data_IF_930115517610
#
_entry.id   IF_930115517610
#
_cell.length_a   1.000
_cell.length_b   1.000
_cell.length_c   1.000
_cell.angle_alpha   90.00
_cell.angle_beta   90.00
_cell.angle_gamma   90.00
#
_symmetry.space_group_name_H-M   'P 1'
#
loop_
_entity.id
_entity.type
_entity.pdbx_description
1 polymer ?
#
# COMPACT_ATOMS: atom_id res chain seq x y z
N UNK A 1 12.22 -5.10 8.06
CA UNK A 1 11.78 -3.59 8.31
C UNK A 1 12.63 -2.89 8.93
N UNK A 2 12.84 -1.64 8.60
CA UNK A 2 13.28 -0.14 8.58
C UNK A 2 12.75 -0.23 10.39
N UNK A 3 13.93 0.40 11.83
CA UNK A 3 13.62 0.21 13.06
C UNK A 3 12.61 0.93 13.21
N UNK A 4 11.89 1.94 12.10
CA UNK A 4 10.73 2.98 12.26
C UNK A 4 9.17 2.98 12.60
N UNK A 5 9.09 1.36 11.88
CA UNK A 5 7.70 0.89 11.91
C UNK A 5 7.81 0.46 13.16
N UNK A 6 8.43 -0.18 14.31
CA UNK A 6 8.15 -0.67 15.57
C UNK A 6 7.95 0.64 16.62
N UNK A 7 7.99 2.08 15.93
CA UNK A 7 7.79 3.19 16.77
C UNK A 7 6.76 3.99 16.03
N UNK A 8 5.46 3.54 15.58
CA UNK A 8 4.44 3.78 15.20
C UNK A 8 3.54 3.48 16.07
N UNK A 9 2.70 4.80 16.06
CA UNK A 9 1.50 4.86 16.87
C UNK A 9 0.25 3.87 16.26
N UNK A 10 0.64 3.63 14.95
CA UNK A 10 -0.39 3.19 14.25
C UNK A 10 -0.16 1.41 14.40
N UNK A 11 -1.08 0.86 14.65
CA UNK A 11 -1.64 -0.42 14.25
C UNK A 11 -0.62 -1.24 13.28
N UNK A 12 -0.14 -2.28 13.22
CA UNK A 12 0.37 -2.52 11.93
C UNK A 12 -0.36 -2.77 10.52
N UNK A 13 -1.85 -3.19 10.28
CA UNK A 13 -2.29 -2.97 9.31
C UNK A 13 -2.25 -1.70 8.96
N UNK A 14 -2.68 -0.46 9.78
CA UNK A 14 -2.73 0.45 9.50
C UNK A 14 -1.74 0.94 8.86
N UNK A 15 -0.76 1.03 9.16
CA UNK A 15 0.84 1.27 8.88
C UNK A 15 1.07 1.03 7.65
N UNK A 16 1.14 -0.56 7.29
CA UNK A 16 1.37 -0.87 5.41
C UNK A 16 0.24 -0.53 4.96
N UNK A 17 -0.96 -0.45 4.79
CA UNK A 17 -2.28 0.19 4.04
C UNK A 17 -1.01 1.28 3.77
N UNK A 18 -1.08 2.51 5.19
CA UNK A 18 -0.15 3.76 5.07
C UNK A 18 0.69 4.09 3.88
N UNK A 19 1.90 3.14 3.93
CA UNK A 19 2.85 2.65 3.48
C UNK A 19 2.60 2.95 1.66
N UNK A 20 1.51 1.85 1.92
CA UNK A 20 1.30 1.66 -0.02
C UNK A 20 0.78 2.87 -0.12
N UNK A 21 -0.26 3.19 0.30
CA UNK A 21 -0.17 4.77 -0.11
C UNK A 21 0.64 5.76 -0.55
N UNK A 22 2.08 5.75 0.55
CA UNK A 22 3.29 6.58 0.23
C UNK A 22 3.92 6.34 -0.77
N UNK A 23 4.13 4.76 -1.30
CA UNK A 23 4.95 3.92 -2.15
C UNK A 23 4.13 4.29 -3.59
N UNK A 24 2.82 4.26 -3.81
CA UNK A 24 2.12 5.00 -5.01
C UNK A 24 2.43 6.15 -5.75
N UNK A 25 2.13 7.11 -4.60
CA UNK A 25 2.43 8.42 -4.59
C UNK A 25 3.51 8.68 -4.72
N UNK A 26 5.00 8.15 -3.98
CA UNK A 26 6.31 8.40 -4.72
C UNK A 26 6.70 7.89 -5.91
N UNK A 27 6.12 6.76 -6.74
CA UNK A 27 5.83 6.05 -7.66
C UNK A 27 7.23 4.93 -7.71
N UNK A 28 7.58 4.59 -6.19
CA UNK A 28 8.42 3.68 -5.42
C UNK A 28 7.91 2.24 -5.86
N UNK A 29 7.11 1.74 -7.38
CA UNK A 29 7.04 0.70 -6.91
C UNK A 29 7.43 -0.59 -6.89
N UNK A 30 8.85 -0.70 -6.82
CA UNK A 30 9.59 -1.62 -6.17
C UNK A 30 9.15 -2.51 -4.85
N UNK A 31 8.78 -1.55 -3.72
CA UNK A 31 8.37 -1.63 -2.60
C UNK A 31 7.19 -2.41 -2.84
N UNK A 32 6.15 -2.27 -3.26
CA UNK A 32 4.51 -2.28 -3.74
C UNK A 32 4.33 -4.04 -3.30
N UNK A 33 5.10 -5.02 -3.89
CA UNK A 33 4.88 -6.51 -3.96
C UNK A 33 4.93 -6.70 -2.26
N UNK A 34 6.13 -6.52 -1.68
CA UNK A 34 6.39 -6.99 -0.29
C UNK A 34 5.60 -6.19 1.00
N UNK A 35 5.02 -5.36 0.52
CA UNK A 35 4.38 -4.12 1.46
C UNK A 35 2.43 -4.90 1.31
N UNK A 36 2.03 -5.35 -0.07
CA UNK A 36 1.04 -5.80 -0.44
C UNK A 36 0.87 -6.93 0.39
N UNK A 37 1.91 -8.11 0.57
CA UNK A 37 1.81 -9.47 0.99
C UNK A 37 1.98 -8.98 2.56
N UNK A 38 2.84 -8.41 3.52
CA UNK A 38 2.67 -7.90 4.40
C UNK A 38 1.41 -7.69 5.02
N UNK A 39 1.04 -6.52 4.30
CA UNK A 39 -0.60 -6.28 4.92
C UNK A 39 -1.59 -7.14 4.69
N UNK A 40 -1.68 -8.03 3.44
CA UNK A 40 -2.62 -8.90 3.66
C UNK A 40 -2.39 -10.17 4.79
N UNK A 41 -1.05 -10.25 5.17
CA UNK A 41 -0.74 -11.39 6.67
C UNK A 41 -1.31 -10.52 7.87
N UNK A 42 -1.57 -9.63 7.63
CA UNK A 42 -2.23 -8.40 8.69
C UNK A 42 -3.86 -8.58 8.46
N UNK A 43 -4.04 -8.92 7.48
CA UNK A 43 -6.05 -9.32 7.32
C UNK A 43 -6.15 -7.79 6.81
N UNK A 44 -5.32 -7.37 6.31
CA UNK A 44 -5.72 -6.36 4.93
C UNK A 44 -6.52 -7.19 3.74
N UNK A 45 -8.00 -7.07 3.51
CA UNK A 45 -8.55 -7.45 2.17
C UNK A 45 -7.85 -6.98 0.78
N UNK A 46 -7.85 -7.55 -0.21
CA UNK A 46 -7.73 -6.88 -1.50
C UNK A 46 -8.65 -5.19 -1.35
N UNK A 47 -9.64 -5.52 -1.07
CA UNK A 47 -10.53 -3.96 -1.16
C UNK A 47 -9.72 -2.84 -0.56
N UNK A 48 -8.87 -3.31 0.88
CA UNK A 48 -8.19 -2.48 1.53
C UNK A 48 -7.10 -2.10 1.11
N UNK A 49 -6.34 -2.68 0.29
CA UNK A 49 -5.20 -2.58 0.05
C UNK A 49 -5.65 -1.82 -1.42
N UNK A 50 -6.63 -1.98 -2.20
CA UNK A 50 -7.03 -0.89 -3.65
C UNK A 50 -7.45 0.32 -2.86
N UNK A 51 -7.85 0.52 -2.37
CA UNK A 51 -8.51 1.92 -1.28
C UNK A 51 -7.44 2.61 -1.14
N UNK A 52 -6.39 1.91 -0.47
CA UNK A 52 -5.08 2.18 -0.42
C UNK A 52 -4.34 2.92 -1.10
N UNK A 53 -4.23 2.06 -2.41
CA UNK A 53 -4.02 2.61 -3.81
C UNK A 53 -4.09 3.57 -4.13
N UNK A 54 -5.37 3.71 -3.81
CA UNK A 54 -6.60 4.83 -4.66
C UNK A 54 -6.85 6.28 -3.87
N UNK A 55 -6.44 5.82 -2.48
CA UNK A 55 -6.03 7.25 -1.38
C UNK A 55 -5.72 8.18 -2.25
N UNK A 56 -4.91 8.09 -2.95
CA UNK A 56 -4.08 9.75 -3.53
C UNK A 56 -4.59 10.06 -4.83
N UNK A 57 -5.45 9.75 -4.73
CA UNK A 57 -5.77 10.13 -6.83
C UNK A 57 -6.62 11.16 -6.82
N UNK A 58 -7.06 11.75 -5.39
CA UNK A 58 -7.86 13.04 -5.25
C UNK A 58 -6.38 13.96 -5.67
N UNK A 59 -5.08 14.04 -5.20
CA UNK A 59 -4.28 14.52 -4.88
C UNK A 59 -3.03 14.47 -6.22
N UNK A 60 -2.98 13.50 -6.37
CA UNK A 60 -2.16 12.77 -7.86
C UNK A 60 -3.02 12.70 -9.14
N UNK A 61 -3.98 12.56 -9.19
CA UNK A 61 -4.74 12.13 -10.07
C UNK A 61 -4.41 10.69 -10.73
N UNK A 62 -4.84 10.63 -11.88
CA UNK A 62 -5.06 9.33 -12.65
C UNK A 62 -3.41 8.13 -12.89
N UNK A 63 -2.40 9.16 -12.45
CA UNK A 63 -0.76 8.72 -12.78
C UNK A 63 -0.96 7.48 -11.69
N UNK A 64 -1.66 7.77 -10.28
CA UNK A 64 -1.73 6.29 -9.33
C UNK A 64 -2.62 5.04 -10.07
N UNK A 65 -3.26 5.26 -11.01
CA UNK A 65 -3.35 3.91 -11.96
C UNK A 65 -2.50 3.10 -12.22
N UNK A 66 -1.15 3.46 -12.35
CA UNK A 66 -0.02 2.58 -12.56
C UNK A 66 0.45 1.70 -11.83
N UNK A 67 0.08 2.14 -10.49
CA UNK A 67 0.65 1.30 -9.42
C UNK A 67 -0.69 -0.36 -9.41
N UNK A 68 -1.61 -0.04 -10.01
CA UNK A 68 -2.65 -1.05 -9.98
C UNK A 68 -2.04 -2.85 -10.62
N UNK A 69 -1.54 -2.80 -11.59
CA UNK A 69 -0.66 -4.12 -12.23
C UNK A 69 0.08 -4.73 -11.03
N UNK A 70 0.21 -3.89 -9.66
CA UNK A 70 0.88 -4.27 -8.88
C UNK A 70 -0.03 -5.40 -8.17
N UNK A 71 -1.06 -5.06 -7.87
CA UNK A 71 -2.67 -5.77 -7.34
C UNK A 71 -2.70 -7.02 -7.70
N UNK A 72 -2.01 -8.03 -7.60
CA UNK A 72 -2.31 -9.32 -8.38
C UNK A 72 -3.58 -9.60 -7.85
N UNK A 73 -4.55 -9.89 -9.35
CA UNK A 73 -5.71 -10.28 -8.51
C UNK A 73 -5.45 -12.22 -8.33
N UNK A 74 -5.46 -12.92 -7.58
CA UNK A 74 -5.86 -14.21 -7.26
C UNK A 74 -6.89 -14.98 -8.19
N UNK A 75 -6.37 -15.40 -9.18
CA UNK A 75 -7.34 -16.38 -10.20
C UNK A 75 -7.74 -17.24 -9.50
#
# INVERSE_FOLDING_TARGET
MMKMSKKSTLDEKTHELAYISVLVTARMYGGLPFHIARAKQLGASTEDIKSAMLLPMPIIGIQVAEALPYLKEEK
#
